data_IF_172102630459
#
_entry.id   IF_172102630459
#
_cell.length_a   1.000
_cell.length_b   1.000
_cell.length_c   1.000
_cell.angle_alpha   90.00
_cell.angle_beta   90.00
_cell.angle_gamma   90.00
#
_symmetry.space_group_name_H-M   'P 1'
#
loop_
_entity.id
_entity.type
_entity.pdbx_description
1 polymer ?
#
# COMPACT_ATOMS: atom_id res chain seq x y z
N UNK A 1 -10.30 4.42 17.87
CA UNK A 1 -9.79 3.53 17.46
C UNK A 1 -8.71 2.54 16.64
N UNK A 2 -9.12 1.14 16.66
CA UNK A 2 -7.66 0.50 16.72
C UNK A 2 -7.21 0.47 15.21
N UNK A 3 -5.92 0.32 15.18
CA UNK A 3 -5.40 0.73 13.77
C UNK A 3 -4.59 -0.83 13.96
N UNK A 4 -4.85 -1.59 12.95
CA UNK A 4 -3.66 -2.98 12.64
C UNK A 4 -2.62 -1.68 11.16
N UNK A 5 -1.71 -2.51 11.26
CA UNK A 5 -0.43 -2.42 10.74
C UNK A 5 -1.12 -3.33 8.92
N UNK A 6 -0.50 -3.25 7.83
CA UNK A 6 -0.68 -4.07 6.61
C UNK A 6 0.70 -4.32 6.30
N UNK A 7 1.17 -5.20 5.66
CA UNK A 7 2.72 -5.50 4.35
C UNK A 7 2.20 -6.37 3.94
N UNK A 8 1.81 -5.70 2.37
CA UNK A 8 1.78 -6.93 1.33
C UNK A 8 3.29 -7.55 1.10
N UNK A 9 4.42 -8.37 0.94
CA UNK A 9 5.39 -8.54 0.64
C UNK A 9 5.91 -9.64 -0.56
N UNK A 10 6.80 -9.82 -0.47
CA UNK A 10 7.38 -11.03 -1.75
C UNK A 10 8.78 -11.70 -1.60
N UNK A 11 9.01 -12.61 -1.55
CA UNK A 11 10.26 -13.57 -1.76
C UNK A 11 11.58 -12.32 -1.78
N UNK A 12 11.59 -12.07 -3.10
CA UNK A 12 12.70 -11.19 -3.01
C UNK A 12 12.92 -9.50 -2.13
N UNK A 13 11.76 -9.24 -1.59
CA UNK A 13 12.03 -8.34 -0.22
C UNK A 13 11.87 -8.79 0.99
N UNK A 14 12.13 -9.85 1.29
CA UNK A 14 12.30 -10.67 2.58
C UNK A 14 13.12 -9.28 3.00
N UNK A 15 14.01 -9.24 3.39
CA UNK A 15 15.24 -8.23 4.38
C UNK A 15 14.46 -7.11 4.13
N UNK A 16 14.24 -6.02 3.01
CA UNK A 16 13.86 -5.07 3.11
C UNK A 16 12.32 -5.24 4.18
N UNK A 17 11.23 -6.31 4.02
CA UNK A 17 10.56 -6.31 5.29
C UNK A 17 11.11 -6.76 6.68
N UNK A 18 12.30 -7.46 6.97
CA UNK A 18 12.71 -7.40 7.78
C UNK A 18 13.34 -6.26 8.68
N UNK A 19 13.85 -5.37 7.56
CA UNK A 19 14.10 -3.78 8.02
C UNK A 19 12.65 -3.20 8.40
N UNK A 20 11.51 -3.42 7.89
CA UNK A 20 10.18 -2.74 8.15
C UNK A 20 10.27 -3.65 9.56
N UNK A 21 10.06 -4.80 9.39
CA UNK A 21 9.83 -5.47 11.07
C UNK A 21 10.57 -4.99 12.23
N UNK A 22 11.96 -4.38 12.09
CA UNK A 22 12.43 -4.04 13.61
C UNK A 22 12.12 -2.44 13.25
N UNK A 23 12.06 -1.94 12.14
CA UNK A 23 11.69 -0.29 12.83
C UNK A 23 10.34 -0.32 13.08
N UNK A 24 9.13 -1.11 13.17
CA UNK A 24 7.97 -1.23 13.58
C UNK A 24 8.30 -1.28 14.83
N UNK A 25 8.98 -2.68 15.63
CA UNK A 25 9.23 -2.64 16.77
C UNK A 25 9.84 -1.72 17.55
N UNK A 26 10.77 -1.45 16.93
CA UNK A 26 11.32 0.03 17.79
C UNK A 26 10.32 1.71 17.78
N UNK A 27 10.15 1.89 16.73
CA UNK A 27 9.41 2.98 16.30
C UNK A 27 7.91 3.20 16.31
N UNK A 28 7.24 2.42 16.17
CA UNK A 28 5.76 2.34 16.02
C UNK A 28 5.03 1.52 17.32
N UNK A 29 4.06 2.69 18.33
CA UNK A 29 3.20 2.34 19.00
C UNK A 29 1.70 2.09 18.56
N UNK A 30 0.69 2.34 19.57
CA UNK A 30 -0.56 2.63 18.98
C UNK A 30 -1.12 1.41 18.25
N UNK A 31 -0.42 0.39 17.56
CA UNK A 31 -1.13 -0.71 16.84
C UNK A 31 -1.33 -1.76 17.70
N UNK A 32 -2.36 -2.26 17.10
CA UNK A 32 -2.97 -3.78 17.99
C UNK A 32 -2.08 -4.93 17.26
N UNK A 33 -2.18 -5.23 15.93
CA UNK A 33 -1.22 -5.78 15.31
C UNK A 33 -0.28 -5.43 14.11
N UNK A 34 0.07 -6.36 13.10
CA UNK A 34 0.81 -6.23 12.27
C UNK A 34 0.80 -7.29 11.41
N UNK A 35 0.08 -7.16 10.24
CA UNK A 35 0.09 -8.58 8.85
C UNK A 35 1.12 -8.36 7.70
N UNK A 36 1.95 -10.04 7.49
CA UNK A 36 2.64 -9.85 6.56
C UNK A 36 1.73 -10.51 5.67
N UNK A 37 1.28 -9.87 4.14
CA UNK A 37 0.59 -10.96 3.12
C UNK A 37 1.23 -11.32 2.37
N UNK A 38 1.59 -12.55 1.76
CA UNK A 38 2.43 -12.96 1.13
C UNK A 38 2.05 -14.12 0.43
N UNK A 39 2.60 -14.63 -0.69
CA UNK A 39 2.81 -15.93 -1.34
C UNK A 39 2.29 -17.22 -0.34
N UNK A 40 1.38 -18.38 -0.31
CA UNK A 40 0.97 -19.55 0.39
C UNK A 40 2.39 -20.17 0.52
N UNK A 41 3.44 -20.81 -0.89
CA UNK A 41 4.45 -20.90 -1.26
C UNK A 41 5.71 -20.05 -0.48
N UNK A 42 5.52 -18.71 0.02
CA UNK A 42 6.61 -18.64 0.66
C UNK A 42 6.20 -17.78 2.39
N UNK A 43 5.25 -18.34 2.87
CA UNK A 43 4.77 -18.43 3.97
C UNK A 43 5.93 -19.16 5.01
N UNK A 44 6.49 -19.92 4.97
CA UNK A 44 8.09 -20.69 5.28
C UNK A 44 8.35 -19.92 5.30
N UNK A 45 8.91 -19.06 4.43
CA UNK A 45 9.96 -18.20 4.25
C UNK A 45 10.02 -16.94 5.05
N UNK A 46 8.68 -16.84 5.45
CA UNK A 46 8.38 -15.69 6.64
C UNK A 46 7.97 -15.74 7.42
N UNK A 47 7.79 -17.07 7.79
CA UNK A 47 7.51 -17.23 9.16
C UNK A 47 8.54 -16.69 10.64
N UNK A 48 9.87 -16.69 10.17
CA UNK A 48 10.37 -16.41 10.78
C UNK A 48 9.95 -14.41 11.51
N UNK A 49 9.46 -14.05 10.74
CA UNK A 49 8.88 -12.79 10.98
C UNK A 49 8.34 -12.52 12.15
N UNK A 50 7.29 -13.20 12.22
CA UNK A 50 6.68 -13.17 13.01
C UNK A 50 6.49 -13.52 14.54
N UNK A 51 5.92 -12.79 15.20
CA UNK A 51 6.13 -12.22 16.69
C UNK A 51 5.19 -12.03 17.69
N UNK A 52 4.80 -11.27 18.51
CA UNK A 52 3.57 -11.14 19.40
C UNK A 52 2.82 -10.53 18.90
N UNK A 53 2.89 -9.44 18.25
CA UNK A 53 1.76 -8.44 17.26
C UNK A 53 1.62 -8.97 15.96
N UNK A 54 2.59 -9.84 15.61
CA UNK A 54 2.72 -9.92 13.98
C UNK A 54 2.33 -11.16 13.71
N UNK A 55 1.51 -11.48 12.44
CA UNK A 55 1.21 -12.46 11.86
C UNK A 55 1.60 -12.75 9.92
N UNK A 56 1.60 -13.97 10.10
CA UNK A 56 1.99 -14.25 8.71
C UNK A 56 0.92 -14.80 7.95
N UNK A 57 0.48 -13.86 6.73
CA UNK A 57 -1.10 -14.52 6.52
C UNK A 57 -0.81 -14.63 4.96
N UNK A 58 -0.99 -16.09 4.11
CA UNK A 58 -1.11 -16.94 2.98
C UNK A 58 -2.15 -15.99 2.15
N UNK A 59 -2.03 -15.83 0.93
CA UNK A 59 -2.86 -14.88 0.09
C UNK A 59 -3.96 -15.97 -0.63
N UNK A 60 -4.10 -17.17 0.15
CA UNK A 60 -5.01 -18.38 0.34
C UNK A 60 -6.26 -17.72 1.20
N UNK A 61 -5.59 -17.82 1.87
CA UNK A 61 -6.68 -17.40 3.45
C UNK A 61 -7.37 -15.53 3.17
N UNK A 62 -7.19 -15.13 1.66
CA UNK A 62 -7.20 -13.44 1.14
C UNK A 62 -8.02 -13.07 -0.10
N UNK A 63 -7.73 -14.31 -0.90
CA UNK A 63 -7.99 -13.98 -2.52
C UNK A 63 -8.74 -15.53 -3.05
N UNK A 64 -9.67 -14.90 -3.58
CA UNK A 64 -10.81 -15.99 -3.75
C UNK A 64 -9.69 -17.03 -4.89
N UNK A 65 -10.57 -17.88 -4.91
CA UNK A 65 -9.67 -19.57 -5.58
C UNK A 65 -9.79 -19.47 -6.78
N UNK A 66 -10.46 -18.63 -7.81
CA UNK A 66 -10.01 -18.11 -9.15
C UNK A 66 -8.83 -17.31 -9.59
N UNK A 67 -8.07 -16.82 -8.58
CA UNK A 67 -6.84 -15.95 -8.74
C UNK A 67 -5.70 -17.05 -8.46
N UNK A 68 -5.22 -17.32 -9.32
CA UNK A 68 -3.93 -18.19 -8.97
C UNK A 68 -2.74 -17.70 -9.25
N UNK A 69 -1.54 -17.67 -8.74
CA UNK A 69 -0.10 -17.70 -9.37
C UNK A 69 0.46 -18.63 -9.92
N UNK A 70 0.77 -18.68 -11.32
CA UNK A 70 1.96 -19.43 -12.09
C UNK A 70 3.02 -18.44 -12.08
N UNK A 71 4.43 -19.44 -12.42
CA UNK A 71 5.16 -19.22 -12.94
C UNK A 71 5.02 -18.75 -14.33
N UNK A 72 6.05 -17.34 -14.20
CA UNK A 72 6.22 -16.38 -15.55
C UNK A 72 7.37 -17.65 -16.41
N UNK A 73 6.88 -17.75 -17.68
CA UNK A 73 7.48 -18.41 -18.70
C UNK A 73 8.46 -17.38 -19.16
N UNK A 74 8.40 -16.29 -19.29
CA UNK A 74 9.07 -15.11 -20.11
C UNK A 74 10.36 -14.35 -19.30
N UNK A 75 10.13 -15.19 -17.75
CA UNK A 75 11.36 -14.89 -16.89
C UNK A 75 11.79 -15.82 -16.28
N UNK A 76 11.65 -17.29 -17.51
CA UNK A 76 12.08 -18.21 -16.51
C UNK A 76 11.75 -18.85 -15.23
N UNK A 77 10.15 -18.87 -14.76
CA UNK A 77 9.82 -18.99 -13.96
C UNK A 77 10.27 -18.38 -12.24
N UNK A 78 10.86 -17.34 -12.43
CA UNK A 78 11.63 -16.27 -11.63
C UNK A 78 10.50 -15.29 -11.39
N UNK A 79 9.95 -14.95 -12.09
CA UNK A 79 8.81 -14.08 -11.56
C UNK A 79 7.01 -14.79 -11.48
N UNK A 80 6.32 -14.25 -10.84
CA UNK A 80 4.67 -14.51 -11.17
C UNK A 80 3.77 -13.98 -12.06
N UNK A 81 2.98 -14.88 -12.39
CA UNK A 81 1.73 -14.25 -13.43
C UNK A 81 0.59 -14.81 -12.76
N UNK A 82 -0.61 -13.61 -12.62
CA UNK A 82 -1.72 -14.53 -11.70
C UNK A 82 -2.53 -14.56 -12.47
N UNK A 83 -3.55 -15.54 -12.65
CA UNK A 83 -4.08 -16.11 -13.83
C UNK A 83 -5.78 -15.39 -13.11
N UNK A 84 -6.58 -15.17 -14.26
CA UNK A 84 -8.13 -14.56 -13.66
C UNK A 84 -9.11 -14.99 -14.74
N UNK A 85 -10.26 -15.53 -14.63
CA UNK A 85 -10.85 -15.30 -15.64
C UNK A 85 -11.35 -14.62 -16.15
N UNK A 86 -11.51 -13.12 -15.68
CA UNK A 86 -11.81 -12.03 -15.54
C UNK A 86 -11.58 -10.92 -15.88
N UNK A 87 -10.26 -11.44 -16.69
CA UNK A 87 -9.09 -10.01 -17.34
C UNK A 87 -8.01 -10.25 -17.73
N UNK A 88 -7.11 -9.61 -18.28
CA UNK A 88 -5.24 -10.40 -18.68
C UNK A 88 -4.45 -10.87 -16.89
N UNK A 89 -3.28 -11.73 -17.46
CA UNK A 89 -2.78 -12.07 -16.35
C UNK A 89 -2.52 -10.73 -15.23
N UNK A 90 -2.44 -11.33 -14.14
CA UNK A 90 -1.97 -9.96 -13.52
C UNK A 90 -0.53 -9.90 -13.02
N UNK A 91 0.26 -8.73 -12.06
CA UNK A 91 1.65 -9.48 -11.96
C UNK A 91 1.46 -9.41 -10.65
N UNK A 92 2.29 -8.98 -10.04
CA UNK A 92 2.60 -9.32 -8.10
C UNK A 92 1.91 -8.07 -7.48
N UNK A 93 2.65 -6.95 -8.06
CA UNK A 93 2.53 -5.63 -7.30
C UNK A 93 1.09 -5.34 -7.85
N UNK A 94 -0.25 -5.65 -8.73
CA UNK A 94 -1.11 -5.47 -8.72
C UNK A 94 -2.18 -6.63 -8.08
N UNK A 95 -1.63 -7.40 -7.66
CA UNK A 95 -2.12 -8.63 -6.72
C UNK A 95 -1.81 -7.91 -5.42
N UNK A 96 -0.78 -6.88 -5.08
CA UNK A 96 -0.54 -6.93 -4.00
C UNK A 96 -1.50 -5.71 -3.11
N UNK A 97 -1.83 -5.10 -4.05
CA UNK A 97 -3.47 -4.05 -4.00
C UNK A 97 -4.37 -4.44 -3.72
N UNK A 98 -4.35 -5.85 -4.51
CA UNK A 98 -5.99 -6.46 -3.88
C UNK A 98 -5.68 -7.16 -3.08
N UNK A 99 -4.88 -7.67 -2.17
CA UNK A 99 -3.96 -8.61 -1.17
C UNK A 99 -4.66 -7.45 -0.10
N UNK A 100 -4.00 -6.05 -0.02
CA UNK A 100 -4.25 -5.15 0.82
C UNK A 100 -6.30 -4.66 0.84
N UNK A 101 -6.99 -4.71 -0.14
CA UNK A 101 -8.50 -4.57 0.26
C UNK A 101 -8.95 -5.63 0.80
N UNK A 102 -8.44 -7.02 0.25
CA UNK A 102 -8.88 -8.26 0.63
C UNK A 102 -8.99 -8.48 1.99
N UNK A 103 -7.71 -7.98 3.01
CA UNK A 103 -7.29 -7.78 4.07
C UNK A 103 -8.05 -6.97 4.93
N UNK A 104 -8.01 -5.91 4.71
CA UNK A 104 -8.81 -4.62 5.05
C UNK A 104 -10.70 -4.79 5.00
N UNK A 105 -11.09 -5.56 4.44
CA UNK A 105 -12.44 -5.66 4.05
C UNK A 105 -12.76 -6.74 5.03
N UNK A 106 -11.85 -7.62 5.87
CA UNK A 106 -12.32 -8.67 6.72
C UNK A 106 -11.35 -8.60 8.14
N UNK A 107 -10.49 -7.82 8.29
CA UNK A 107 -10.07 -7.08 9.61
C UNK A 107 -11.08 -6.14 10.58
N UNK A 108 -11.12 -6.65 12.16
CA UNK A 108 -12.16 -6.52 12.91
C UNK A 108 -12.08 -5.06 13.02
N UNK A 109 -10.82 -4.71 13.06
CA UNK A 109 -10.00 -3.06 13.43
C UNK A 109 -10.25 -1.79 12.41
N UNK A 110 -10.97 -0.79 12.71
CA UNK A 110 -11.33 -0.17 12.02
C UNK A 110 -10.24 1.05 11.36
N UNK A 111 -9.26 0.78 11.56
CA UNK A 111 -8.21 1.27 10.56
C UNK A 111 -7.25 0.58 10.51
N UNK A 112 -6.65 0.81 9.13
CA UNK A 112 -5.74 -0.12 8.49
C UNK A 112 -4.39 0.79 8.03
N UNK A 113 -3.56 0.52 8.67
CA UNK A 113 -2.45 1.43 7.76
C UNK A 113 -1.36 0.29 7.33
N UNK A 114 -1.60 1.28 5.92
CA UNK A 114 -0.69 0.21 4.49
C UNK A 114 0.62 0.71 4.47
N UNK A 115 1.97 -0.37 4.79
CA UNK A 115 3.31 0.31 4.68
C UNK A 115 3.59 -1.04 3.57
N UNK A 116 4.58 -0.51 2.84
CA UNK A 116 5.12 -0.98 1.64
C UNK A 116 6.38 -1.97 2.61
N UNK A 117 6.72 -2.97 1.98
CA UNK A 117 7.61 -3.84 2.38
C UNK A 117 9.23 -3.29 2.18
N UNK A 118 9.76 -1.65 1.73
CA UNK A 118 10.31 -1.12 1.60
C UNK A 118 10.55 -0.07 2.34
N UNK A 119 9.55 0.31 3.01
CA UNK A 119 9.36 1.24 4.11
C UNK A 119 10.30 0.82 5.45
N UNK A 120 10.89 2.19 6.08
CA UNK A 120 11.23 1.73 7.09
C UNK A 120 11.42 3.28 7.85
N UNK A 121 10.85 2.55 9.42
CA UNK A 121 10.63 3.67 10.63
C UNK A 121 11.64 4.31 10.81
N UNK A 122 12.14 5.68 11.17
CA UNK A 122 13.14 6.53 11.41
C UNK A 122 12.76 7.54 12.81
N UNK A 123 11.61 7.88 13.02
CA UNK A 123 11.03 8.45 13.87
C UNK A 123 9.89 7.82 14.63
N UNK A 124 9.78 7.69 16.44
CA UNK A 124 8.83 7.88 16.82
C UNK A 124 7.67 8.10 15.95
N UNK A 125 6.73 7.09 16.45
CA UNK A 125 5.09 7.45 15.54
C UNK A 125 4.03 6.39 15.62
N UNK A 126 3.11 6.85 16.89
CA UNK A 126 1.98 6.44 17.10
C UNK A 126 1.21 6.51 16.59
N UNK A 127 0.02 5.03 16.16
CA UNK A 127 -0.83 4.87 15.29
C UNK A 127 -2.32 5.59 15.56
N UNK A 128 -2.29 6.37 16.83
CA UNK A 128 -3.48 6.76 17.21
C UNK A 128 -3.42 8.58 16.29
N UNK A 129 -2.36 8.63 15.69
CA UNK A 129 -2.15 10.17 14.94
C UNK A 129 -2.54 10.23 13.55
N UNK A 130 -3.17 8.61 13.20
CA UNK A 130 -4.02 8.74 11.87
C UNK A 130 -5.36 9.06 12.02
N UNK A 131 -5.88 9.39 13.25
CA UNK A 131 -7.02 9.66 13.76
C UNK A 131 -7.27 10.99 14.45
N UNK A 132 -8.31 11.96 13.80
CA UNK A 132 -7.97 13.11 15.01
C UNK A 132 -10.19 13.36 14.75
N UNK A 133 -10.76 13.46 16.57
CA UNK A 133 -12.30 13.32 16.23
C UNK A 133 -13.16 12.89 15.67
N UNK A 134 -12.45 11.46 15.78
CA UNK A 134 -13.41 10.23 15.65
C UNK A 134 -13.34 10.43 13.73
N UNK A 135 -12.59 11.25 12.78
CA UNK A 135 -12.15 11.22 11.59
C UNK A 135 -10.65 10.40 11.48
N UNK A 136 -10.72 9.21 10.41
CA UNK A 136 -9.41 9.03 9.94
C UNK A 136 -8.89 9.72 8.47
N UNK A 137 -7.58 10.00 9.23
CA UNK A 137 -6.40 10.60 7.55
C UNK A 137 -6.61 10.06 6.52
N UNK A 138 -6.81 10.42 5.40
CA UNK A 138 -6.35 9.72 4.29
C UNK A 138 -5.58 10.88 3.09
N UNK A 139 -4.43 10.20 2.71
CA UNK A 139 -3.75 10.97 1.31
C UNK A 139 -4.44 11.43 0.19
N UNK A 140 -4.17 12.90 0.50
CA UNK A 140 -4.90 14.19 -0.70
C UNK A 140 -4.02 14.87 -0.67
N UNK A 141 -3.42 14.71 -2.03
CA UNK A 141 -1.99 16.24 -2.67
C UNK A 141 -2.80 16.77 -3.68
N UNK A 142 -3.52 17.98 -3.07
CA UNK A 142 -3.88 19.03 -4.17
C UNK A 142 -2.94 19.47 -5.28
N UNK A 143 -3.15 19.18 -6.86
CA UNK A 143 -2.48 18.98 -7.97
C UNK A 143 -1.28 17.94 -7.66
N UNK A 144 -1.10 16.86 -6.24
CA UNK A 144 0.00 15.94 -7.02
C UNK A 144 -0.02 15.45 -8.28
N UNK A 145 -0.96 15.76 -9.35
CA UNK A 145 -0.33 15.56 -10.44
C UNK A 145 0.52 15.87 -11.66
N UNK A 146 1.12 17.07 -10.76
CA UNK A 146 2.11 17.44 -11.37
C UNK A 146 3.73 17.26 -11.12
N UNK A 147 3.81 17.02 -9.76
CA UNK A 147 5.01 16.08 -9.11
C UNK A 147 4.65 15.05 -10.23
N UNK A 148 4.52 14.14 -10.56
CA UNK A 148 4.53 12.74 -11.08
C UNK A 148 5.74 13.14 -12.41
N UNK A 149 6.82 12.12 -12.49
CA UNK A 149 7.93 11.89 -13.13
C UNK A 149 6.80 11.90 -14.68
N UNK A 150 7.11 12.26 -15.57
CA UNK A 150 6.40 12.49 -16.79
C UNK A 150 6.15 11.04 -17.27
N UNK A 151 7.26 10.27 -17.37
CA UNK A 151 7.12 8.97 -17.49
C UNK A 151 5.85 7.74 -17.14
N UNK A 152 5.76 8.43 -16.42
CA UNK A 152 4.43 7.94 -15.37
C UNK A 152 3.31 8.16 -15.71
N UNK A 153 2.80 9.38 -16.04
CA UNK A 153 1.78 10.42 -16.08
C UNK A 153 1.09 10.00 -16.67
N UNK A 154 1.49 8.69 -18.04
CA UNK A 154 -0.39 8.10 -18.59
C UNK A 154 -0.71 7.40 -17.51
N UNK A 155 0.22 5.84 -17.24
CA UNK A 155 -0.35 5.30 -15.81
C UNK A 155 -1.32 6.04 -15.08
N UNK A 156 -0.83 7.14 -14.65
CA UNK A 156 -1.31 7.42 -13.42
C UNK A 156 -3.08 8.27 -14.24
N UNK A 157 -2.80 8.55 -15.40
CA UNK A 157 -4.23 9.14 -15.79
C UNK A 157 -4.78 7.84 -16.14
N UNK A 158 -4.74 6.48 -16.77
CA UNK A 158 -5.68 5.43 -16.64
C UNK A 158 -6.17 4.91 -15.15
N UNK A 159 -5.05 4.81 -14.34
CA UNK A 159 -5.68 4.82 -12.76
C UNK A 159 -7.03 5.38 -12.21
N UNK A 160 -6.49 7.00 -12.69
CA UNK A 160 -7.74 7.79 -12.77
C UNK A 160 -9.13 7.52 -13.33
N UNK A 161 -9.00 7.60 -14.14
CA UNK A 161 -9.96 6.73 -15.20
C UNK A 161 -10.89 5.72 -14.86
N UNK A 162 -9.76 4.63 -14.54
CA UNK A 162 -10.76 3.23 -14.17
C UNK A 162 -11.28 3.35 -13.04
N UNK A 163 -10.51 3.85 -11.91
CA UNK A 163 -11.03 4.68 -10.71
C UNK A 163 -12.72 5.20 -10.88
N UNK A 164 -12.82 6.37 -12.22
CA UNK A 164 -14.01 6.37 -12.04
C UNK A 164 -15.01 5.08 -12.59
N UNK A 165 -14.43 4.79 -13.87
CA UNK A 165 -15.65 3.43 -13.82
C UNK A 165 -15.85 2.57 -12.97
N UNK A 166 -14.89 2.18 -11.86
CA UNK A 166 -15.31 1.39 -10.94
C UNK A 166 -16.32 2.23 -10.14
N UNK A 167 -15.94 3.38 -9.82
CA UNK A 167 -17.12 4.32 -8.68
C UNK A 167 -18.43 4.72 -9.34
N UNK A 168 -18.24 4.41 -10.45
CA UNK A 168 -19.39 5.20 -10.99
C UNK A 168 -19.80 6.50 -11.38
N UNK A 169 -18.13 7.35 -11.39
CA UNK A 169 -18.17 8.60 -11.30
C UNK A 169 -18.21 9.28 -12.85
N UNK A 170 -19.69 9.76 -13.25
CA UNK A 170 -19.85 10.49 -14.63
C UNK A 170 -18.73 11.16 -14.89
N UNK A 171 -18.10 12.70 -14.22
CA UNK A 171 -17.12 13.39 -14.51
C UNK A 171 -17.03 14.12 -13.28
N UNK A 172 -15.58 14.63 -12.79
CA UNK A 172 -14.30 14.11 -14.36
C UNK A 172 -13.90 12.83 -14.30
N UNK A 173 -13.72 12.37 -15.43
CA UNK A 173 -13.11 10.93 -15.44
C UNK A 173 -11.91 10.92 -14.76
N UNK A 174 -10.47 12.08 -14.81
CA UNK A 174 -9.93 11.98 -14.28
C UNK A 174 -9.66 13.21 -13.74
N UNK A 175 -8.49 12.75 -12.91
CA UNK A 175 -8.27 14.22 -11.42
C UNK A 175 -6.72 14.39 -11.09
N UNK A 176 -6.38 15.81 -11.32
CA UNK A 176 -4.84 15.86 -10.63
C UNK A 176 -4.86 15.81 -9.52
N UNK A 177 -5.77 15.87 -8.77
CA UNK A 177 -5.48 15.50 -7.00
C UNK A 177 -4.65 14.17 -6.88
N UNK A 178 -3.55 14.14 -6.22
CA UNK A 178 -2.27 12.54 -6.21
C UNK A 178 -3.13 12.07 -4.85
N UNK A 179 -3.31 10.99 -4.45
CA UNK A 179 -4.15 10.04 -3.89
C UNK A 179 -2.94 8.59 -3.42
N UNK A 180 -1.84 8.79 -3.85
CA UNK A 180 -0.86 7.68 -3.69
C UNK A 180 0.37 7.86 -3.51
N UNK A 181 0.35 7.52 -2.09
CA UNK A 181 1.29 7.38 -0.70
C UNK A 181 1.83 6.08 -0.65
N UNK A 182 3.08 5.92 0.41
CA UNK A 182 3.20 4.80 1.65
C UNK A 182 2.80 5.12 2.66
N UNK A 183 2.82 4.12 3.85
CA UNK A 183 2.73 4.62 4.84
C UNK A 183 0.73 5.15 5.25
N UNK A 184 -0.08 5.00 4.79
CA UNK A 184 -1.38 5.13 4.07
C UNK A 184 -2.38 5.01 4.95
N UNK A 185 -3.06 5.45 5.59
CA UNK A 185 -4.43 4.52 6.44
C UNK A 185 -5.57 4.85 5.67
N UNK A 186 -6.36 3.50 5.63
CA UNK A 186 -7.76 3.62 5.01
C UNK A 186 -8.61 2.55 6.21
N UNK A 187 -9.77 3.65 6.41
CA UNK A 187 -10.97 3.42 7.04
C UNK A 187 -11.77 1.96 7.00
N UNK A 188 -11.81 0.36 7.37
CA UNK A 188 -11.98 -0.38 6.74
C UNK A 188 -12.99 -1.22 6.12
N UNK A 189 -14.25 0.16 7.17
CA UNK A 189 -15.34 0.31 6.37
C UNK A 189 -16.26 0.84 5.42
N UNK A 190 -15.04 2.31 4.91
CA UNK A 190 -15.31 2.86 4.09
C UNK A 190 -14.55 1.68 3.03
N UNK A 191 -13.61 0.57 3.29
CA UNK A 191 -13.24 -0.15 2.15
C UNK A 191 -14.46 -1.39 2.08
N UNK A 192 -15.29 -1.39 2.96
CA UNK A 192 -16.61 -2.30 2.83
C UNK A 192 -17.31 -1.58 1.52
N UNK A 193 -17.78 -0.36 1.70
CA UNK A 193 -18.85 0.70 1.36
C UNK A 193 -17.95 0.91 -0.13
N UNK A 194 -16.59 0.70 -0.18
CA UNK A 194 -16.05 0.94 -1.75
C UNK A 194 -16.13 -0.36 -2.23
N UNK A 195 -15.96 -1.64 -1.82
CA UNK A 195 -16.23 -2.84 -2.57
C UNK A 195 -17.76 -2.65 -2.52
N UNK A 196 -18.61 -2.65 -1.97
CA UNK A 196 -20.07 -2.30 -2.31
C UNK A 196 -20.44 -1.72 -3.35
N UNK A 197 -19.85 -0.75 -2.99
CA UNK A 197 -19.85 0.71 -4.39
C UNK A 197 -19.67 -0.09 -5.92
N UNK A 198 -18.63 -0.71 -5.70
CA UNK A 198 -17.85 -1.02 -7.39
C UNK A 198 -19.08 -2.20 -7.59
N UNK A 199 -19.28 -3.15 -6.55
CA UNK A 199 -20.51 -4.32 -6.75
C UNK A 199 -21.67 -3.64 -7.83
N UNK A 200 -22.20 -2.71 -6.67
CA UNK A 200 -23.49 -2.23 -7.39
C UNK A 200 -23.37 -1.39 -8.91
N UNK A 201 -22.00 -0.54 -8.92
CA UNK A 201 -21.86 -0.06 -10.25
C UNK A 201 -21.32 -1.11 -11.54
N UNK A 202 -20.92 -2.34 -11.01
CA UNK A 202 -20.08 -3.19 -12.33
C UNK A 202 -20.82 -4.30 -12.43
N UNK A 203 -22.05 -5.00 -11.45
CA UNK A 203 -22.84 -5.80 -11.39
C UNK A 203 -21.77 -7.32 -10.86
N UNK A 204 -20.48 -6.76 -10.67
CA UNK A 204 -19.81 -8.00 -10.34
C UNK A 204 -18.97 -8.07 -9.34
N UNK A 205 -18.51 -9.41 -8.19
CA UNK A 205 -18.04 -9.42 -6.91
C UNK A 205 -16.71 -8.63 -7.42
N UNK A 206 -16.46 -7.41 -5.77
CA UNK A 206 -15.55 -6.57 -6.24
C UNK A 206 -13.85 -6.92 -6.56
N UNK A 207 -13.78 -8.13 -6.05
CA UNK A 207 -12.42 -8.37 -6.81
C UNK A 207 -12.00 -8.99 -8.16
N UNK A 208 -13.22 -9.27 -8.47
CA UNK A 208 -13.59 -9.72 -9.93
C UNK A 208 -13.03 -7.94 -10.50
N UNK A 209 -14.07 -7.65 -10.36
CA UNK A 209 -14.14 -5.89 -10.94
C UNK A 209 -12.70 -5.22 -11.05
N UNK A 210 -11.93 -5.73 -10.22
CA UNK A 210 -10.68 -4.90 -9.88
C UNK A 210 -9.25 -5.32 -10.59
N UNK A 211 -9.96 -7.29 -10.62
CA UNK A 211 -9.13 -7.77 -11.42
C UNK A 211 -8.79 -8.06 -13.04
N UNK A 212 -10.41 -7.50 -13.02
CA UNK A 212 -10.48 -6.74 -14.57
C UNK A 212 -9.56 -6.18 -15.76
N UNK A 213 -8.73 -5.22 -15.12
CA UNK A 213 -8.09 -4.90 -16.13
C UNK A 213 -6.49 -4.52 -14.91
N UNK A 214 -5.43 -4.58 -15.98
CA UNK A 214 -4.36 -4.25 -15.49
C UNK A 214 -4.07 -2.37 -14.44
N UNK A 215 -4.91 -1.57 -15.20
CA UNK A 215 -5.38 -0.34 -14.78
C UNK A 215 -5.71 -0.15 -13.07
N UNK A 216 -4.62 -0.67 -12.01
CA UNK A 216 -5.09 -0.45 -10.94
C UNK A 216 -4.35 0.13 -10.44
N UNK A 217 -4.36 1.43 -9.26
CA UNK A 217 -3.93 1.71 -8.03
C UNK A 217 -5.39 1.70 -7.34
N UNK A 218 -5.01 1.19 -5.98
CA UNK A 218 -5.67 1.14 -4.83
C UNK A 218 -5.90 2.52 -3.81
N UNK A 219 -4.68 2.90 -3.91
CA UNK A 219 -4.64 4.48 -3.66
C UNK A 219 -5.40 5.82 -4.20
N UNK A 220 -5.71 5.62 -5.81
CA UNK A 220 -6.02 6.15 -6.27
C UNK A 220 -7.76 6.14 -6.09
N UNK A 221 -8.02 4.79 -6.03
CA UNK A 221 -9.56 4.28 -5.95
C UNK A 221 -10.26 4.88 -4.71
N UNK A 222 -9.35 4.45 -3.59
CA UNK A 222 -9.94 4.59 -2.57
C UNK A 222 -9.95 6.49 -2.17
N UNK A 223 -8.79 6.77 -2.40
CA UNK A 223 -8.74 8.16 -2.46
C UNK A 223 -10.22 9.15 -2.91
N UNK A 224 -10.05 8.45 -4.31
CA UNK A 224 -11.34 8.94 -5.17
C UNK A 224 -12.94 8.74 -4.63
N UNK A 225 -12.58 7.58 -3.82
CA UNK A 225 -14.15 7.01 -3.19
C UNK A 225 -14.47 7.97 -1.69
N UNK A 226 -13.83 8.09 -1.04
CA UNK A 226 -13.45 9.03 -0.21
C UNK A 226 -13.82 10.48 -0.51
N UNK A 227 -13.15 10.69 -1.39
CA UNK A 227 -13.23 12.70 -1.66
C UNK A 227 -14.64 12.76 -2.83
N UNK A 228 -14.63 12.02 -3.64
CA UNK A 228 -15.66 12.26 -4.61
C UNK A 228 -16.86 11.37 -4.71
N UNK A 229 -17.07 10.04 -4.18
CA UNK A 229 -18.22 9.39 -3.65
C UNK A 229 -18.59 9.48 -2.12
N UNK A 230 -17.99 9.08 -1.31
CA UNK A 230 -18.85 8.81 0.04
C UNK A 230 -18.55 10.46 0.52
N UNK A 231 -17.99 11.40 0.69
CA UNK A 231 -17.72 12.88 1.02
C UNK A 231 -18.03 12.92 2.27
N UNK A 232 -17.61 12.18 3.17
CA UNK A 232 -17.93 12.70 4.59
C UNK A 232 -16.57 13.08 5.41
N UNK A 233 -16.90 13.78 5.42
CA UNK A 233 -15.77 14.73 5.99
C UNK A 233 -15.78 14.28 7.77
N UNK A 234 -17.30 14.18 8.71
CA UNK A 234 -17.00 13.18 9.63
C UNK A 234 -16.05 11.83 10.20
N UNK A 235 -15.91 11.54 8.94
CA UNK A 235 -15.32 10.16 8.72
C UNK A 235 -13.84 10.45 8.54
N UNK A 236 -13.88 11.17 8.05
CA UNK A 236 -11.96 11.55 6.82
C UNK A 236 -12.13 12.67 7.15
N UNK A 237 -10.55 13.32 7.02
CA UNK A 237 -9.80 14.26 7.05
C UNK A 237 -8.85 14.20 5.94
N UNK A 238 -8.88 15.19 5.09
CA UNK A 238 -7.88 14.87 3.99
C UNK A 238 -6.37 15.41 4.86
N UNK A 239 -5.27 15.07 4.05
CA UNK A 239 -3.88 15.20 4.44
C UNK A 239 -2.44 15.24 3.22
N UNK A 240 -1.97 16.20 2.88
CA UNK A 240 -1.67 16.32 1.59
C UNK A 240 0.37 15.51 2.34
N UNK A 241 0.74 15.47 4.10
CA UNK A 241 1.71 15.58 3.91
C UNK A 241 1.90 14.11 4.26
N UNK A 242 2.68 13.27 3.78
CA UNK A 242 3.17 11.83 3.78
C UNK A 242 4.28 11.84 4.37
N UNK A 243 3.05 10.33 5.51
CA UNK A 243 4.36 9.95 6.75
C UNK A 243 5.43 9.46 6.19
N UNK A 244 6.00 9.36 5.03
CA UNK A 244 6.78 8.16 4.02
C UNK A 244 7.42 9.25 3.07
N UNK A 245 8.68 9.51 3.65
CA UNK A 245 9.21 10.52 2.44
C UNK A 245 10.21 8.78 1.06
N UNK A 246 9.60 9.07 0.34
CA UNK A 246 9.69 8.14 -0.78
C UNK A 246 11.07 8.39 -2.04
N UNK A 247 11.66 7.77 -1.90
CA UNK A 247 12.82 8.06 -2.78
C UNK A 247 12.73 7.10 -4.11
N UNK A 248 11.37 7.76 -4.97
CA UNK A 248 11.07 7.00 -5.76
C UNK A 248 12.38 6.68 -7.10
N UNK A 249 12.98 7.30 -7.67
CA UNK A 249 14.07 6.97 -8.73
C UNK A 249 15.48 7.76 -8.86
N UNK A 250 16.62 6.78 -9.32
CA UNK A 250 18.01 7.23 -8.99
C UNK A 250 19.06 5.81 -8.46
N UNK A 251 20.11 6.57 -8.87
CA UNK A 251 20.82 5.46 -8.60
C UNK A 251 21.16 5.46 -6.72
N UNK A 252 21.62 3.91 -6.32
CA UNK A 252 22.08 3.18 -5.06
C UNK A 252 22.53 4.44 -4.37
N UNK A 253 21.66 5.21 -3.33
CA UNK A 253 22.54 5.65 -2.40
C UNK A 253 23.55 5.56 -1.35
N UNK A 254 24.95 6.49 -1.51
CA UNK A 254 25.73 6.19 -0.14
C UNK A 254 25.50 6.43 0.69
N UNK A 255 26.15 5.99 2.23
CA UNK A 255 25.63 6.40 3.29
C UNK A 255 25.68 8.49 3.69
N UNK A 256 26.42 9.22 2.47
CA UNK A 256 26.35 10.11 3.22
C UNK A 256 24.93 11.02 2.69
N UNK A 257 24.99 10.50 1.42
CA UNK A 257 23.17 10.62 0.48
C UNK A 257 22.19 10.26 1.43
N UNK A 258 22.31 9.09 2.11
CA UNK A 258 21.33 8.39 2.79
C UNK A 258 21.10 9.05 4.03
N UNK A 259 22.08 9.39 4.86
CA UNK A 259 22.41 10.47 6.05
C UNK A 259 20.96 11.96 5.81
N UNK A 260 21.78 12.88 4.76
CA UNK A 260 21.13 13.57 4.06
C UNK A 260 19.76 13.45 3.55
N UNK A 261 19.46 12.22 3.54
CA UNK A 261 17.90 12.43 3.16
C UNK A 261 17.51 11.92 4.18
N UNK A 262 17.61 11.37 5.30
CA UNK A 262 17.19 11.27 6.60
C UNK A 262 16.87 12.76 7.67
N UNK A 263 18.12 12.89 7.25
CA UNK A 263 17.87 14.56 8.12
C UNK A 263 17.37 15.43 7.33
N UNK A 264 17.07 15.53 6.17
CA UNK A 264 15.74 16.11 5.48
C UNK A 264 14.48 16.17 5.99
N UNK A 265 14.17 14.94 6.60
CA UNK A 265 12.69 14.54 6.90
C UNK A 265 11.89 15.98 7.53
N UNK A 266 10.79 16.05 6.95
CA UNK A 266 10.04 17.16 7.45
C UNK A 266 9.31 16.27 9.07
N UNK A 267 8.63 17.38 9.56
CA UNK A 267 8.01 17.32 10.68
C UNK A 267 6.92 15.81 10.43
N UNK A 268 6.04 15.73 9.92
CA UNK A 268 5.17 14.80 9.89
C UNK A 268 5.86 13.32 8.91
N UNK A 269 6.90 13.28 8.41
CA UNK A 269 7.30 12.42 7.91
C UNK A 269 8.36 11.29 8.67
N UNK A 270 7.59 10.25 9.19
CA UNK A 270 8.33 9.85 10.21
C UNK A 270 9.19 8.15 9.66
N UNK A 271 8.74 7.99 8.10
CA UNK A 271 9.18 6.95 7.49
C UNK A 271 10.03 7.45 6.54
N UNK A 272 11.04 6.91 5.99
CA UNK A 272 11.56 6.72 4.89
C UNK A 272 11.46 5.56 3.67
N UNK A 273 11.31 5.31 2.59
CA UNK A 273 10.76 4.30 1.95
C UNK A 273 11.76 4.36 0.52
N UNK A 274 12.80 3.34 0.50
CA UNK A 274 13.68 3.62 -0.39
C UNK A 274 13.30 2.43 -1.66
N UNK A 275 13.03 3.05 -3.07
CA UNK A 275 12.69 1.74 -3.89
C UNK A 275 13.75 0.79 -4.00
N UNK A 276 12.80 -0.36 -4.26
CA UNK A 276 14.10 -2.13 -3.48
C UNK A 276 14.78 -2.50 -5.00
N UNK A 277 13.98 -1.13 -6.23
CA UNK A 277 15.46 -1.15 -7.59
C UNK A 277 15.79 -0.76 -7.51
N UNK A 278 16.51 0.50 -6.72
CA UNK A 278 16.98 1.41 -6.62
C UNK A 278 18.70 0.94 -6.35
N UNK A 279 18.61 -0.24 -5.84
CA UNK A 279 19.58 -0.88 -5.06
C UNK A 279 20.43 -0.32 -4.01
N UNK A 280 20.03 0.38 -2.99
CA UNK A 280 20.47 0.95 -1.77
C UNK A 280 20.48 -0.49 -1.37
N UNK A 281 21.88 -0.43 -0.53
CA UNK A 281 22.55 -1.66 0.01
C UNK A 281 21.67 -1.57 2.05
N UNK A 282 20.68 -2.81 2.29
CA UNK A 282 19.79 -2.73 3.08
C UNK A 282 20.19 -2.12 4.56
N UNK A 283 21.62 -3.00 4.69
CA UNK A 283 22.31 -2.43 5.94
C UNK A 283 22.88 -1.37 5.98
N UNK A 284 23.01 -0.67 4.94
CA UNK A 284 23.21 1.05 5.44
C UNK A 284 21.56 1.71 5.48
N UNK A 285 20.41 1.12 5.20
CA UNK A 285 19.12 1.70 5.57
C UNK A 285 18.94 0.86 7.34
N UNK A 286 19.60 -0.41 7.48
CA UNK A 286 19.60 -0.58 8.96
C UNK A 286 20.44 0.56 9.70
N UNK A 287 21.40 0.95 9.77
CA UNK A 287 22.57 1.70 10.32
C UNK A 287 21.60 3.13 10.47
N UNK A 288 21.26 4.05 9.19
CA UNK A 288 20.72 5.06 9.32
C UNK A 288 19.00 5.25 10.00
N UNK A 289 18.71 4.09 9.98
CA UNK A 289 17.47 3.82 11.08
C UNK A 289 17.77 3.46 12.56
N UNK A 290 19.22 3.35 12.68
CA UNK A 290 19.73 2.84 14.22
C UNK A 290 19.15 2.00 14.81
N UNK A 291 18.94 1.01 13.93
CA UNK A 291 18.41 -0.62 13.67
C UNK A 291 19.56 -1.32 14.32
N UNK A 292 19.21 -2.47 15.11
CA UNK A 292 20.45 -3.61 15.31
C UNK A 292 20.31 -4.91 15.03
#
# INVERSE_FOLDING_TARGET
MRTAIVTASYRGDLERCRLLCESIDRHVSGHTRHLILVEERDRALFAPLAGPKREIVGERALLPAWLRPVPDPTRLGRRRLWLSPFGPPLRGWHVQQLRRIAAARRMPEEVMLSCDSDVVFVKPFDAARLQRDGAVRFHRQPRGFDDIIPGFRADHRRWSARAADLLGIAAPREVATGYIATCIAWRTDTIRALAERIETVTGRPALAALAADRALSECTIYGRFVDEVENRPTRHFAEPESLCRVYWDGAAMGEGDLAAFVAALGPEEVAIGIQSFTGTDPDLIRRAARLR
#
